data_IF_251910434240
#
_entry.id   IF_251910434240
#
_cell.length_a   1.000
_cell.length_b   1.000
_cell.length_c   1.000
_cell.angle_alpha   90.00
_cell.angle_beta   90.00
_cell.angle_gamma   90.00
#
_symmetry.space_group_name_H-M   'P 1'
#
loop_
_entity.id
_entity.type
_entity.pdbx_description
1 polymer ?
#
# COMPACT_ATOMS: atom_id res chain seq x y z
N UNK A 1 -18.27 -7.88 1.29
CA UNK A 1 -17.28 -7.85 2.58
C UNK A 1 -17.06 -6.42 2.79
N UNK A 2 -16.66 -5.89 3.74
CA UNK A 2 -15.85 -4.85 4.04
C UNK A 2 -14.60 -4.99 3.89
N UNK A 3 -13.85 -3.95 3.30
CA UNK A 3 -12.33 -4.20 3.41
C UNK A 3 -11.91 -3.59 4.88
N UNK A 4 -10.67 -4.80 5.05
CA UNK A 4 -9.96 -4.07 6.50
C UNK A 4 -9.42 -2.80 6.69
N UNK A 5 -8.94 -2.65 7.26
CA UNK A 5 -8.13 -1.07 7.68
C UNK A 5 -6.90 -0.76 6.79
N UNK A 6 -5.80 -2.41 6.57
CA UNK A 6 -5.02 -1.89 5.92
C UNK A 6 -5.24 -2.01 3.96
N UNK A 7 -6.16 -2.99 4.14
CA UNK A 7 -6.91 -2.84 2.54
C UNK A 7 -7.32 -0.99 2.36
N UNK A 8 -7.87 -1.05 3.00
CA UNK A 8 -8.34 0.54 2.71
C UNK A 8 -7.07 1.64 2.11
N UNK A 9 -6.39 1.46 3.24
CA UNK A 9 -5.10 2.13 2.76
C UNK A 9 -3.86 1.91 2.04
N UNK A 10 -4.02 0.82 1.92
CA UNK A 10 -3.27 0.43 0.18
C UNK A 10 -4.19 0.77 -0.89
N UNK A 11 -5.46 0.63 -0.74
CA UNK A 11 -6.34 1.39 -2.00
C UNK A 11 -6.52 2.49 -2.23
N UNK A 12 -6.48 3.24 -0.83
CA UNK A 12 -6.01 4.80 -1.05
C UNK A 12 -4.75 4.85 -1.79
N UNK A 13 -3.64 4.78 -1.40
CA UNK A 13 -2.31 4.97 -1.78
C UNK A 13 -2.13 4.69 -3.40
N UNK A 14 -2.88 2.97 -3.80
CA UNK A 14 -2.74 2.59 -5.05
C UNK A 14 -3.49 3.23 -6.11
N UNK A 15 -4.55 4.29 -5.14
CA UNK A 15 -5.54 5.16 -6.45
C UNK A 15 -6.81 4.19 -6.76
N UNK A 16 -6.91 2.59 -5.99
CA UNK A 16 -7.80 1.79 -6.37
C UNK A 16 -9.24 2.51 -5.83
N UNK A 17 -10.35 1.81 -5.47
CA UNK A 17 -11.71 1.45 -5.30
C UNK A 17 -11.75 0.50 -4.21
N UNK A 18 -10.95 -0.49 -4.45
CA UNK A 18 -11.08 -2.03 -3.68
C UNK A 18 -9.78 -2.55 -3.78
N UNK A 19 -9.00 -3.39 -2.81
CA UNK A 19 -8.25 -4.62 -2.96
C UNK A 19 -8.44 -5.65 -2.45
N UNK A 20 -7.80 -6.85 -2.34
CA UNK A 20 -7.96 -8.57 -1.77
C UNK A 20 -6.09 -8.96 -1.63
N UNK A 21 -6.52 -9.54 -1.01
CA UNK A 21 -4.94 -10.61 -0.39
C UNK A 21 -4.88 -11.32 -1.53
N UNK A 22 -3.41 -10.97 -1.74
CA UNK A 22 -2.64 -11.97 -3.32
C UNK A 22 -2.76 -10.65 -4.66
N UNK A 23 -3.59 -9.53 -4.78
CA UNK A 23 -3.24 -8.97 -5.59
C UNK A 23 -2.13 -7.96 -5.52
N UNK A 24 -1.28 -7.97 -6.82
CA UNK A 24 -0.34 -6.80 -6.96
C UNK A 24 -0.86 -5.55 -7.35
N UNK A 25 0.32 -4.32 -6.26
CA UNK A 25 -1.25 -2.72 -6.92
C UNK A 25 0.38 -2.13 -6.72
N UNK A 26 0.72 -1.00 -7.18
CA UNK A 26 1.52 -0.26 -7.27
C UNK A 26 0.55 1.10 -6.78
N UNK A 27 1.94 1.35 -5.61
CA UNK A 27 1.16 2.54 -4.17
C UNK A 27 2.44 3.59 -3.94
N UNK A 28 1.68 4.49 -4.12
CA UNK A 28 3.02 6.13 -3.63
C UNK A 28 2.78 5.68 -2.28
N UNK A 29 4.45 6.23 -2.01
CA UNK A 29 5.26 5.96 -1.38
C UNK A 29 5.51 7.47 -0.86
N UNK A 30 4.59 7.97 0.76
CA UNK A 30 4.67 8.76 1.27
C UNK A 30 6.30 9.65 1.84
N UNK A 31 6.62 8.29 2.85
CA UNK A 31 8.28 8.31 3.05
C UNK A 31 9.14 7.09 3.30
N UNK A 32 10.25 7.73 2.19
CA UNK A 32 11.11 6.06 2.44
C UNK A 32 12.29 6.69 3.79
N UNK A 33 12.42 5.70 4.44
CA UNK A 33 13.89 5.37 5.16
C UNK A 33 14.94 4.34 4.95
N UNK A 34 15.90 5.25 4.25
CA UNK A 34 17.50 4.25 4.54
C UNK A 34 18.19 4.61 5.34
N UNK A 35 18.59 3.25 5.71
CA UNK A 35 19.71 3.62 6.74
C UNK A 35 21.35 2.91 6.00
N UNK A 36 22.15 3.11 6.88
CA UNK A 36 23.86 2.96 6.14
C UNK A 36 24.12 2.16 6.00
N UNK A 37 23.09 0.87 5.71
CA UNK A 37 23.87 -0.39 4.96
C UNK A 37 22.97 -0.69 3.76
N UNK A 38 22.02 -0.06 3.62
CA UNK A 38 20.55 -0.23 2.49
C UNK A 38 20.55 0.99 1.44
N UNK A 39 21.68 1.92 1.81
CA UNK A 39 21.54 2.64 0.56
C UNK A 39 22.30 2.68 -0.51
#
# INVERSE_FOLDING_TARGET
>A
MSMTMTQKILAAHAGLQSVTAGQLIEAKLDLVLGNDVTS
#
